data_IF_690099416488
#
_entry.id   IF_690099416488
#
_cell.length_a   1.000
_cell.length_b   1.000
_cell.length_c   1.000
_cell.angle_alpha   90.00
_cell.angle_beta   90.00
_cell.angle_gamma   90.00
#
_symmetry.space_group_name_H-M   'P 1'
#
loop_
_entity.id
_entity.type
_entity.pdbx_description
1 polymer ?
#
# COMPACT_ATOMS: atom_id res chain seq x y z
N UNK A 1 43.03 -4.36 34.50
CA UNK A 1 41.87 -3.50 34.35
C UNK A 1 42.92 -2.37 35.30
N UNK A 2 42.58 -1.10 35.35
CA UNK A 2 43.97 -0.31 36.32
C UNK A 2 43.10 -0.04 37.39
N UNK A 3 43.59 -0.40 38.93
CA UNK A 3 43.17 0.06 40.20
C UNK A 3 42.77 1.28 40.31
N UNK A 4 42.79 2.35 39.36
CA UNK A 4 42.35 3.58 39.66
C UNK A 4 41.00 3.83 38.78
N UNK A 5 40.66 2.21 38.18
CA UNK A 5 39.01 2.10 36.87
C UNK A 5 38.59 1.87 38.47
N UNK A 6 39.05 0.77 39.42
CA UNK A 6 37.98 -0.17 40.13
C UNK A 6 37.43 1.27 41.71
N UNK A 7 38.78 1.58 41.81
CA UNK A 7 37.93 2.74 42.91
C UNK A 7 37.01 3.82 42.36
N UNK A 8 37.24 4.44 41.29
CA UNK A 8 36.32 4.99 41.02
C UNK A 8 34.62 4.54 40.66
N UNK A 9 34.99 2.95 40.12
CA UNK A 9 33.33 2.65 40.30
C UNK A 9 32.69 2.31 41.08
N UNK A 10 33.94 1.55 42.86
CA UNK A 10 33.39 1.58 44.14
C UNK A 10 32.68 3.02 44.71
N UNK A 11 33.61 3.98 44.31
CA UNK A 11 32.97 5.39 44.79
C UNK A 11 31.56 5.74 43.99
N UNK A 12 30.88 5.09 42.98
CA UNK A 12 29.96 5.81 42.56
C UNK A 12 28.64 4.84 43.19
N UNK A 13 28.78 3.65 43.96
CA UNK A 13 28.07 2.31 44.44
C UNK A 13 27.25 3.68 45.38
N UNK A 14 25.70 3.69 45.20
CA UNK A 14 24.61 4.63 46.15
C UNK A 14 24.96 3.21 47.38
N UNK A 15 23.84 3.71 48.46
CA UNK A 15 23.78 2.96 49.49
C UNK A 15 22.78 2.00 49.46
N UNK A 16 21.90 1.95 48.38
CA UNK A 16 21.22 1.08 48.26
C UNK A 16 21.66 -0.31 47.40
N UNK A 17 23.07 0.17 47.00
CA UNK A 17 24.33 -0.85 45.92
C UNK A 17 23.64 -0.63 44.17
N UNK A 18 23.05 0.79 44.02
CA UNK A 18 23.19 0.73 42.78
C UNK A 18 24.44 1.67 42.18
N UNK A 19 24.93 1.56 40.95
CA UNK A 19 26.07 2.29 40.52
C UNK A 19 25.30 3.52 39.76
N UNK A 20 25.52 4.48 39.87
CA UNK A 20 24.86 5.65 39.80
C UNK A 20 25.69 5.92 38.31
N UNK A 21 24.75 6.43 37.26
CA UNK A 21 24.88 6.00 35.86
C UNK A 21 26.16 7.84 35.97
N UNK A 22 26.67 7.60 34.60
CA UNK A 22 27.49 8.58 34.57
C UNK A 22 27.23 10.13 33.93
N UNK A 23 27.11 10.68 34.89
CA UNK A 23 26.93 12.01 34.51
C UNK A 23 27.86 13.11 33.62
N UNK A 24 28.35 12.82 33.23
CA UNK A 24 29.51 13.29 32.53
C UNK A 24 28.60 14.17 31.22
N UNK A 25 29.36 14.97 31.15
CA UNK A 25 28.68 16.32 30.18
C UNK A 25 27.26 16.83 30.22
N UNK A 26 26.38 16.43 31.43
CA UNK A 26 25.18 17.12 32.12
C UNK A 26 25.69 18.02 33.53
N UNK A 27 26.34 19.13 32.75
CA UNK A 27 26.28 20.34 33.33
C UNK A 27 25.35 21.48 33.45
N UNK A 28 24.06 21.08 32.80
CA UNK A 28 22.77 22.34 32.98
C UNK A 28 23.45 23.54 32.06
N UNK A 29 24.50 23.50 31.76
CA UNK A 29 24.86 24.90 30.96
C UNK A 29 25.00 24.47 29.38
N UNK A 30 24.07 23.94 28.86
CA UNK A 30 23.46 23.38 27.34
C UNK A 30 22.48 24.02 26.79
N UNK A 31 22.67 24.67 26.22
CA UNK A 31 22.02 25.60 25.12
C UNK A 31 20.70 24.96 25.15
N UNK A 32 19.99 25.86 26.05
CA UNK A 32 18.09 25.65 25.39
C UNK A 32 17.94 26.48 24.77
N UNK A 33 16.36 26.18 24.20
CA UNK A 33 16.14 26.82 22.91
C UNK A 33 15.56 27.99 23.94
N UNK A 34 15.15 29.33 23.68
CA UNK A 34 14.75 30.26 23.86
C UNK A 34 12.50 29.75 24.16
N UNK A 35 12.54 30.06 25.30
CA UNK A 35 11.05 29.64 26.01
C UNK A 35 10.02 29.99 24.74
N UNK A 36 10.22 31.41 24.61
CA UNK A 36 9.60 32.54 23.64
C UNK A 36 9.24 31.52 22.38
N UNK A 37 10.22 31.22 21.53
CA UNK A 37 10.24 30.15 20.38
C UNK A 37 9.76 29.45 20.77
N UNK A 38 10.02 27.99 21.54
CA UNK A 38 9.35 26.94 22.07
C UNK A 38 8.12 26.96 22.17
N UNK A 39 7.23 28.62 23.02
CA UNK A 39 6.11 28.74 22.78
C UNK A 39 5.40 28.78 21.64
N UNK A 40 6.12 29.99 20.87
CA UNK A 40 5.14 30.02 19.52
C UNK A 40 5.24 29.30 18.76
N UNK A 41 6.07 27.60 18.85
CA UNK A 41 5.83 26.37 18.12
C UNK A 41 4.22 25.51 18.49
N UNK A 42 4.45 25.39 20.15
CA UNK A 42 3.41 24.87 20.55
C UNK A 42 1.79 25.64 20.34
N UNK A 43 2.11 26.62 20.69
CA UNK A 43 0.69 27.52 19.78
C UNK A 43 0.63 27.84 18.80
N UNK A 44 1.63 27.30 17.38
CA UNK A 44 1.06 27.41 15.45
C UNK A 44 0.48 25.42 15.85
N UNK A 45 1.02 24.59 16.26
CA UNK A 45 1.08 23.55 16.52
C UNK A 45 -0.65 23.24 16.87
N UNK A 46 -1.16 23.82 18.06
CA UNK A 46 -2.74 23.45 18.49
C UNK A 46 -3.03 24.61 17.59
N UNK A 47 -2.88 25.30 17.02
CA UNK A 47 -3.78 26.47 15.91
C UNK A 47 -4.12 25.44 14.69
N UNK A 48 -3.30 24.27 14.62
CA UNK A 48 -3.92 23.18 13.03
C UNK A 48 -4.98 22.15 13.81
N UNK A 49 -6.04 22.40 13.07
CA UNK A 49 -7.31 21.35 13.18
C UNK A 49 -6.51 19.90 12.88
N UNK A 50 -7.04 19.17 14.12
CA UNK A 50 -6.82 17.89 14.67
C UNK A 50 -8.10 17.17 14.24
N UNK A 51 -7.26 15.83 13.82
CA UNK A 51 -8.81 14.94 13.63
C UNK A 51 -8.58 13.65 14.63
N UNK A 52 -9.80 13.31 15.74
CA UNK A 52 -9.79 12.10 16.41
C UNK A 52 -10.03 10.91 15.44
N UNK A 53 -9.14 9.76 15.81
CA UNK A 53 -9.44 8.67 15.72
C UNK A 53 -10.68 7.95 16.06
N UNK A 54 -12.03 8.27 15.38
CA UNK A 54 -13.03 7.81 15.31
C UNK A 54 -13.48 6.06 16.00
N UNK A 55 -11.92 5.47 15.01
CA UNK A 55 -12.43 3.98 15.18
C UNK A 55 -11.52 3.57 16.40
N UNK A 56 -10.53 4.75 16.76
CA UNK A 56 -9.53 3.73 17.72
C UNK A 56 -9.45 4.40 19.19
N UNK A 57 -11.07 4.90 19.42
CA UNK A 57 -10.85 5.73 20.61
C UNK A 57 -10.45 4.81 22.37
N UNK A 58 -11.26 3.64 21.53
CA UNK A 58 -11.02 2.81 23.19
C UNK A 58 -9.23 1.98 23.42
N UNK A 59 -8.54 2.31 22.15
CA UNK A 59 -7.16 2.03 22.33
C UNK A 59 -6.08 3.00 22.26
N UNK A 60 -6.28 4.25 21.24
CA UNK A 60 -5.12 5.05 21.65
C UNK A 60 -5.71 6.90 21.74
N UNK A 61 -4.87 7.02 22.65
CA UNK A 61 -5.18 8.70 22.50
C UNK A 61 -4.66 9.27 21.62
N UNK A 62 -4.12 9.04 20.58
CA UNK A 62 -3.52 9.71 19.58
C UNK A 62 -4.33 10.77 18.94
N UNK A 63 -3.77 11.97 18.19
CA UNK A 63 -4.46 13.14 17.30
C UNK A 63 -3.30 12.64 16.47
N UNK A 64 -4.36 13.61 15.18
CA UNK A 64 -4.05 13.26 14.14
C UNK A 64 -4.24 14.78 12.99
N UNK A 65 -3.45 14.68 12.27
CA UNK A 65 -3.05 15.80 11.56
C UNK A 65 -3.58 15.70 9.85
N UNK A 66 -4.24 16.03 9.48
CA UNK A 66 -4.58 15.64 7.90
C UNK A 66 -3.21 15.54 7.09
N UNK A 67 -3.82 14.37 6.24
CA UNK A 67 -2.52 14.19 5.25
C UNK A 67 -2.20 15.13 4.00
N UNK A 68 -2.81 16.15 3.91
CA UNK A 68 -2.84 17.25 2.77
C UNK A 68 -1.96 18.21 2.67
N UNK A 69 -1.25 17.81 3.83
CA UNK A 69 -0.14 19.09 4.17
C UNK A 69 1.41 17.87 4.90
N UNK A 70 2.36 17.96 4.04
CA UNK A 70 3.40 17.54 4.52
C UNK A 70 4.20 18.33 5.75
N UNK A 71 5.24 17.54 6.97
CA UNK A 71 5.50 18.23 7.73
C UNK A 71 6.39 19.52 7.08
N UNK A 72 7.46 19.25 6.52
CA UNK A 72 7.99 20.71 5.37
C UNK A 72 6.68 21.77 5.59
N UNK A 73 6.02 21.10 4.75
CA UNK A 73 4.97 22.34 4.62
C UNK A 73 4.10 23.32 5.53
N UNK A 74 3.85 22.06 6.61
CA UNK A 74 3.39 22.56 7.79
C UNK A 74 4.48 23.82 8.32
N UNK A 75 5.73 23.34 7.90
CA UNK A 75 6.90 24.16 9.16
C UNK A 75 6.65 25.07 8.32
N UNK A 76 6.84 25.19 7.18
CA UNK A 76 7.12 26.58 5.59
C UNK A 76 6.17 27.69 6.49
N UNK A 77 4.62 26.82 7.00
CA UNK A 77 3.48 27.60 6.59
C UNK A 77 3.98 28.26 8.54
N UNK A 78 4.68 27.93 9.07
CA UNK A 78 5.05 28.47 10.59
C UNK A 78 6.05 29.76 10.11
N UNK A 79 6.95 29.02 9.47
CA UNK A 79 7.86 29.92 9.34
C UNK A 79 7.52 31.27 8.23
N UNK A 80 6.52 31.64 7.57
CA UNK A 80 5.73 32.13 7.00
C UNK A 80 4.73 33.45 7.78
N UNK A 81 4.40 32.55 8.62
CA UNK A 81 3.96 32.93 9.75
C UNK A 81 4.45 34.02 10.85
N UNK A 82 5.56 33.80 10.98
CA UNK A 82 6.39 34.42 12.43
C UNK A 82 7.84 35.49 11.00
N UNK A 83 7.84 34.92 10.08
CA UNK A 83 8.25 36.35 8.99
C UNK A 83 7.41 37.50 8.45
N UNK A 84 6.12 37.21 8.13
CA UNK A 84 5.10 38.51 8.32
C UNK A 84 5.14 38.63 9.75
N UNK A 85 5.25 38.79 10.67
CA UNK A 85 4.69 39.31 12.06
C UNK A 85 6.21 39.98 12.24
N UNK A 86 7.53 39.39 12.08
CA UNK A 86 8.94 39.88 12.36
C UNK A 86 9.55 39.62 13.49
N UNK A 87 9.01 38.29 13.88
CA UNK A 87 9.20 37.46 15.37
C UNK A 87 10.12 36.17 14.99
N UNK A 88 11.30 35.89 15.96
CA UNK A 88 11.83 35.18 15.83
C UNK A 88 11.73 33.77 15.47
N UNK A 89 12.32 33.10 14.37
CA UNK A 89 11.83 31.93 13.95
C UNK A 89 12.45 30.41 14.70
N UNK A 90 12.12 29.42 14.79
CA UNK A 90 12.36 28.28 15.27
C UNK A 90 12.93 27.76 14.07
N UNK A 91 13.86 26.69 14.07
CA UNK A 91 15.05 25.95 13.26
C UNK A 91 14.10 24.81 13.04
N UNK A 92 13.92 24.14 11.51
CA UNK A 92 13.31 23.15 11.18
C UNK A 92 13.61 21.76 11.84
N UNK A 93 14.85 21.87 12.61
CA UNK A 93 14.99 20.63 13.74
C UNK A 93 14.16 20.74 14.73
N UNK A 94 14.54 22.26 15.33
CA UNK A 94 13.86 22.06 16.81
C UNK A 94 12.24 22.14 16.50
N UNK A 95 11.63 22.42 15.39
CA UNK A 95 10.42 22.66 15.18
C UNK A 95 9.88 20.87 15.47
N UNK A 96 10.44 20.05 14.28
CA UNK A 96 9.96 18.78 14.39
C UNK A 96 10.32 17.98 15.62
N UNK A 97 11.78 18.32 16.52
CA UNK A 97 11.60 18.05 17.93
C UNK A 97 10.69 18.33 18.42
N UNK A 98 9.95 19.33 18.74
CA UNK A 98 8.87 19.93 19.60
C UNK A 98 7.84 19.19 18.85
N UNK A 99 7.63 18.84 17.75
CA UNK A 99 6.19 18.13 17.69
C UNK A 99 5.96 16.61 17.87
N UNK A 100 7.44 15.76 17.31
CA UNK A 100 7.39 14.59 17.73
C UNK A 100 7.32 14.54 19.58
N UNK A 101 8.44 14.87 19.98
CA UNK A 101 8.27 15.00 21.55
C UNK A 101 7.13 15.14 22.43
N UNK A 102 7.00 16.29 22.57
CA UNK A 102 5.75 17.33 23.37
C UNK A 102 4.27 17.08 22.57
N UNK A 103 4.15 16.46 21.80
CA UNK A 103 2.40 16.05 20.83
C UNK A 103 2.76 14.80 20.46
N UNK A 104 1.55 14.12 21.33
CA UNK A 104 1.28 12.76 20.47
C UNK A 104 0.42 13.28 19.53
N UNK A 105 1.06 13.33 18.53
CA UNK A 105 -0.02 13.76 16.95
C UNK A 105 1.01 13.04 15.97
N UNK A 106 0.18 12.55 14.82
CA UNK A 106 0.87 11.71 13.82
C UNK A 106 0.07 12.10 12.77
N UNK A 107 0.36 11.97 11.68
CA UNK A 107 0.28 12.34 10.19
C UNK A 107 -1.18 11.11 9.47
N UNK A 108 -2.33 12.09 9.23
CA UNK A 108 -3.72 11.01 8.93
C UNK A 108 -3.50 10.47 7.92
N UNK A 109 -3.23 8.80 7.95
CA UNK A 109 -2.71 8.25 6.48
C UNK A 109 -4.14 8.07 6.12
N UNK A 110 -4.24 7.93 4.76
CA UNK A 110 -5.64 7.34 4.24
C UNK A 110 -5.85 5.91 4.11
N UNK A 111 -7.07 5.93 4.63
CA UNK A 111 -7.68 4.69 4.65
C UNK A 111 -6.97 3.37 3.78
N UNK A 112 -6.57 2.26 3.94
CA UNK A 112 -6.32 1.01 3.29
C UNK A 112 -7.53 0.64 2.07
N UNK A 113 -7.85 0.58 0.93
CA UNK A 113 -8.70 -0.47 0.53
C UNK A 113 -9.46 -1.23 1.29
N UNK A 114 -10.73 -0.97 1.53
CA UNK A 114 -11.49 -1.10 3.10
C UNK A 114 -12.35 -2.15 2.10
N UNK A 115 -12.39 -3.19 2.60
CA UNK A 115 -13.45 -4.17 1.67
C UNK A 115 -14.93 -4.15 2.83
N UNK A 116 -15.81 -3.73 1.24
CA UNK A 116 -17.35 -3.62 1.48
C UNK A 116 -17.95 -4.47 2.79
N UNK A 117 -17.51 -5.84 2.27
CA UNK A 117 -18.42 -6.53 3.06
C UNK A 117 -17.53 -6.51 4.78
N UNK A 118 -16.64 -6.41 4.57
CA UNK A 118 -16.09 -6.50 6.13
C UNK A 118 -16.56 -4.69 6.29
N UNK A 119 -16.70 -4.07 5.73
CA UNK A 119 -17.09 -2.82 6.67
C UNK A 119 -18.91 -2.84 6.64
N UNK A 120 -19.27 -3.28 5.88
CA UNK A 120 -20.62 -3.89 6.29
C UNK A 120 -20.94 -4.42 7.23
N UNK A 121 -20.38 -5.45 7.45
CA UNK A 121 -20.47 -6.22 9.02
C UNK A 121 -19.93 -5.51 10.17
N UNK A 122 -18.56 -4.82 9.97
CA UNK A 122 -18.52 -4.02 11.26
C UNK A 122 -19.91 -3.22 11.46
N UNK A 123 -20.19 -2.05 10.67
CA UNK A 123 -20.79 -1.40 10.94
C UNK A 123 -22.65 -1.18 10.66
N UNK A 124 -22.52 -2.66 10.49
CA UNK A 124 -23.85 -3.35 10.62
C UNK A 124 -24.79 -3.67 12.48
N UNK A 125 -26.18 -3.29 12.81
CA UNK A 125 -26.51 -3.73 14.18
C UNK A 125 -25.88 -5.21 14.50
N UNK A 126 -26.73 -5.58 15.66
CA UNK A 126 -26.71 -6.94 16.22
C UNK A 126 -27.27 -8.06 15.49
N UNK A 127 -28.51 -7.47 14.91
CA UNK A 127 -29.41 -8.19 14.30
C UNK A 127 -28.65 -8.48 12.68
N UNK A 128 -28.90 -7.57 12.06
CA UNK A 128 -28.15 -7.84 10.89
C UNK A 128 -26.05 -8.46 10.92
N UNK A 129 -25.96 -8.21 12.12
CA UNK A 129 -24.79 -9.10 12.43
C UNK A 129 -24.82 -11.02 12.32
N UNK A 130 -26.07 -11.49 12.60
CA UNK A 130 -26.38 -12.38 12.81
C UNK A 130 -26.98 -13.12 11.55
N UNK A 131 -27.25 -12.07 10.57
CA UNK A 131 -27.69 -12.89 9.37
C UNK A 131 -26.27 -12.54 8.56
N UNK A 132 -25.80 -11.92 8.54
CA UNK A 132 -24.03 -11.53 8.40
C UNK A 132 -23.12 -12.55 8.38
N UNK A 133 -22.83 -13.02 9.34
CA UNK A 133 -22.06 -13.46 10.00
C UNK A 133 -21.26 -14.96 9.53
N UNK A 134 -22.26 -15.61 8.62
CA UNK A 134 -22.09 -16.46 8.06
C UNK A 134 -21.04 -16.71 7.03
N UNK A 135 -21.65 -15.15 6.13
CA UNK A 135 -21.03 -14.76 4.58
C UNK A 135 -19.48 -14.04 5.05
N UNK A 136 -19.62 -13.65 6.18
CA UNK A 136 -18.21 -12.88 6.55
C UNK A 136 -17.30 -13.82 7.48
N UNK A 137 -17.67 -14.63 8.41
CA UNK A 137 -16.81 -15.72 7.96
C UNK A 137 -16.05 -16.63 7.42
N UNK A 138 -17.14 -16.89 6.17
CA UNK A 138 -16.86 -17.52 5.22
C UNK A 138 -15.50 -16.74 4.30
N UNK A 139 -16.11 -15.00 4.05
CA UNK A 139 -14.95 -14.57 3.41
C UNK A 139 -13.45 -14.13 4.12
N UNK A 140 -13.84 -14.04 5.61
CA UNK A 140 -12.06 -13.91 6.36
C UNK A 140 -11.76 -15.14 6.16
N UNK A 141 -12.54 -16.36 5.80
CA UNK A 141 -11.47 -18.00 5.89
C UNK A 141 -11.13 -18.06 4.38
N UNK A 142 -11.66 -17.58 3.15
CA UNK A 142 -10.90 -17.72 1.55
C UNK A 142 -10.37 -16.32 1.57
N UNK A 143 -10.23 -15.08 2.71
CA UNK A 143 -8.86 -14.50 2.60
C UNK A 143 -7.73 -14.65 2.70
N UNK A 144 -7.96 -15.84 4.26
CA UNK A 144 -6.82 -16.35 4.52
C UNK A 144 -6.32 -17.84 3.48
N UNK A 145 -7.29 -18.39 3.08
CA UNK A 145 -6.61 -19.39 2.11
C UNK A 145 -6.09 -18.74 0.83
N UNK A 146 -6.49 -17.68 0.32
CA UNK A 146 -6.31 -17.25 -0.96
C UNK A 146 -4.89 -16.29 -0.34
N UNK A 147 -4.22 -16.21 0.56
CA UNK A 147 -3.13 -15.64 0.94
C UNK A 147 -2.00 -16.90 1.47
N UNK A 148 -2.51 -17.85 1.97
CA UNK A 148 -1.43 -19.18 2.30
C UNK A 148 -0.98 -19.70 0.56
N UNK A 149 -2.38 -19.64 0.07
CA UNK A 149 -2.40 -20.39 -1.15
C UNK A 149 -0.80 -19.55 -2.14
N UNK A 150 -0.92 -18.11 -1.90
CA UNK A 150 0.14 -17.28 -2.73
C UNK A 150 1.30 -17.18 -1.92
N UNK A 151 1.49 -17.24 -1.17
CA UNK A 151 2.48 -17.79 -0.03
C UNK A 151 3.29 -19.02 -0.16
N UNK A 152 2.98 -20.11 -0.61
CA UNK A 152 3.23 -21.49 -1.27
C UNK A 152 3.19 -21.41 -2.14
N UNK A 153 2.73 -20.87 -3.85
CA UNK A 153 3.30 -20.63 -4.68
C UNK A 153 4.54 -20.04 -4.96
N UNK A 154 4.50 -18.65 -4.23
CA UNK A 154 5.69 -17.65 -3.91
C UNK A 154 6.90 -18.19 -3.96
N UNK A 155 6.63 -19.26 -2.65
CA UNK A 155 7.69 -20.49 -1.89
C UNK A 155 8.48 -21.83 -2.32
N UNK A 156 7.58 -21.99 -3.97
CA UNK A 156 7.68 -23.22 -4.98
C UNK A 156 9.24 -22.70 -5.18
N UNK A 157 10.33 -23.99 -5.52
CA UNK A 157 11.03 -23.85 -5.94
C UNK A 157 11.27 -24.65 -7.17
N UNK A 158 10.46 -24.69 -8.06
CA UNK A 158 10.72 -25.23 -9.28
C UNK A 158 10.59 -24.58 -10.62
N UNK A 159 11.09 -23.16 -10.16
CA UNK A 159 11.44 -22.15 -10.97
C UNK A 159 10.25 -21.25 -11.98
N UNK A 160 8.97 -21.95 -11.26
CA UNK A 160 7.58 -20.95 -12.13
C UNK A 160 7.89 -19.77 -11.59
N UNK A 161 7.30 -18.94 -12.67
CA UNK A 161 7.11 -17.29 -12.50
C UNK A 161 5.95 -17.02 -11.60
N UNK A 162 6.09 -16.13 -10.31
CA UNK A 162 5.16 -15.76 -9.64
C UNK A 162 5.00 -14.62 -9.49
N UNK A 163 3.92 -14.08 -10.46
CA UNK A 163 3.86 -12.39 -10.78
C UNK A 163 2.66 -11.88 -10.02
N UNK A 164 2.61 -10.81 -9.78
CA UNK A 164 0.96 -10.29 -9.94
C UNK A 164 0.97 -9.00 -10.34
N UNK A 165 -0.27 -8.27 -10.57
CA UNK A 165 -0.34 -7.33 -11.61
C UNK A 165 -1.46 -6.48 -10.93
N UNK A 166 -1.42 -5.20 -11.39
CA UNK A 166 -2.30 -4.20 -10.97
C UNK A 166 -2.39 -2.98 -11.31
N UNK A 167 -3.97 -2.74 -11.59
CA UNK A 167 -3.45 -1.06 -12.70
C UNK A 167 -3.83 -0.30 -11.33
N UNK A 168 -2.78 0.95 -11.51
CA UNK A 168 -3.17 1.81 -10.56
C UNK A 168 -4.28 2.61 -10.60
N UNK A 169 -5.13 3.61 -9.79
CA UNK A 169 -5.70 4.50 -9.89
C UNK A 169 -5.46 5.73 -10.72
N UNK A 170 -5.88 6.18 -11.77
CA UNK A 170 -6.18 6.84 -12.66
C UNK A 170 -5.30 8.41 -12.14
N UNK A 171 -4.32 8.72 -12.99
CA UNK A 171 -3.77 9.99 -12.84
C UNK A 171 -3.46 10.95 -13.55
N UNK A 172 -4.60 11.83 -12.35
CA UNK A 172 -4.72 12.69 -13.50
C UNK A 172 -3.83 13.89 -13.72
N UNK A 173 -3.05 14.45 -14.75
CA UNK A 173 -2.21 15.26 -15.43
C UNK A 173 -2.80 16.30 -15.82
N UNK A 174 -2.08 17.58 -16.19
CA UNK A 174 -1.32 18.67 -14.85
C UNK A 174 -1.75 18.51 -13.78
N UNK A 175 -1.01 18.17 -12.78
CA UNK A 175 -1.43 18.42 -10.94
C UNK A 175 -1.11 19.91 -10.82
N UNK A 176 -1.91 20.68 -9.86
CA UNK A 176 -1.83 21.48 -9.20
C UNK A 176 -3.06 22.34 -8.05
N UNK A 177 -2.88 22.78 -7.43
CA UNK A 177 -3.83 23.49 -6.16
C UNK A 177 -4.25 24.91 -6.92
N UNK A 178 -4.10 25.33 -7.87
CA UNK A 178 -4.85 26.21 -8.69
C UNK A 178 -5.84 26.47 -9.20
N UNK A 179 -6.73 26.83 -8.38
CA UNK A 179 -8.12 27.19 -9.29
C UNK A 179 -8.67 27.07 -10.57
N UNK A 180 -8.07 27.42 -11.23
CA UNK A 180 -7.59 27.25 -12.77
C UNK A 180 -7.55 25.94 -13.36
N UNK A 181 -7.36 24.69 -12.16
CA UNK A 181 -7.00 23.46 -12.83
C UNK A 181 -8.69 22.88 -12.41
N UNK A 182 -9.44 23.43 -12.33
CA UNK A 182 -10.94 23.38 -11.90
C UNK A 182 -11.43 23.13 -13.47
N UNK A 183 -11.30 24.49 -14.27
CA UNK A 183 -11.67 24.80 -15.15
C UNK A 183 -11.21 24.21 -16.38
N UNK A 184 -10.12 23.04 -16.26
CA UNK A 184 -9.46 23.13 -17.64
C UNK A 184 -9.59 20.94 -17.37
N UNK A 185 -9.85 20.80 -18.69
CA UNK A 185 -9.68 19.38 -18.75
C UNK A 185 -8.26 18.72 -18.25
N UNK A 186 -7.98 17.41 -17.86
CA UNK A 186 -7.02 16.67 -17.44
C UNK A 186 -6.59 16.13 -17.93
N UNK A 187 -5.91 15.41 -18.65
CA UNK A 187 -5.23 14.60 -19.25
C UNK A 187 -5.42 13.22 -18.58
N UNK A 188 -6.12 12.30 -18.66
CA UNK A 188 -5.59 10.85 -17.80
C UNK A 188 -4.62 9.85 -18.37
N UNK A 189 -3.61 9.85 -17.22
CA UNK A 189 -2.73 8.59 -17.01
C UNK A 189 -2.74 7.54 -16.82
N UNK A 190 -2.38 6.55 -17.04
CA UNK A 190 -2.78 5.17 -16.70
C UNK A 190 -1.27 4.45 -16.12
N UNK A 191 -1.31 3.69 -15.33
CA UNK A 191 -0.11 2.91 -15.24
C UNK A 191 -0.45 1.59 -14.54
N UNK A 192 0.04 0.58 -15.45
CA UNK A 192 -0.22 -1.14 -14.93
C UNK A 192 1.07 -1.49 -14.50
N UNK A 193 0.86 -2.34 -13.38
CA UNK A 193 2.14 -3.15 -13.15
C UNK A 193 1.76 -4.42 -12.78
N UNK A 194 3.11 -5.04 -13.27
CA UNK A 194 3.54 -6.30 -13.58
C UNK A 194 4.59 -6.82 -12.83
N UNK A 195 4.43 -6.85 -11.17
CA UNK A 195 5.79 -7.43 -9.99
C UNK A 195 5.59 -9.32 -10.19
N UNK A 196 7.19 -9.39 -10.28
CA UNK A 196 7.33 -10.93 -9.77
C UNK A 196 7.98 -10.75 -8.43
N UNK A 197 7.28 -11.39 -7.78
CA UNK A 197 7.64 -11.61 -6.54
C UNK A 197 8.48 -12.32 -5.85
N UNK A 198 9.38 -13.37 -6.68
CA UNK A 198 10.16 -13.52 -6.48
C UNK A 198 11.79 -13.05 -6.74
N UNK A 199 11.88 -12.50 -8.12
CA UNK A 199 12.71 -11.80 -8.73
C UNK A 199 12.76 -10.54 -7.70
N UNK A 200 11.34 -10.27 -7.09
CA UNK A 200 11.70 -8.55 -6.97
C UNK A 200 11.31 -7.32 -8.01
N UNK A 201 11.21 -7.56 -9.18
CA UNK A 201 11.34 -6.81 -10.26
C UNK A 201 9.93 -6.41 -10.64
N UNK A 202 9.74 -5.26 -11.27
CA UNK A 202 8.82 -4.45 -11.57
C UNK A 202 8.74 -3.80 -12.66
N UNK A 203 7.85 -4.33 -13.87
CA UNK A 203 7.86 -3.67 -14.81
C UNK A 203 6.51 -2.49 -14.81
N UNK A 204 6.80 -1.38 -15.56
CA UNK A 204 5.67 -0.71 -15.36
C UNK A 204 5.39 -0.04 -16.77
N UNK A 205 4.01 -0.37 -17.49
CA UNK A 205 3.24 0.07 -18.37
C UNK A 205 2.52 1.29 -18.59
N UNK A 206 3.41 3.01 -19.29
CA UNK A 206 2.48 3.94 -18.60
C UNK A 206 2.11 4.46 -20.21
N UNK A 207 0.86 4.77 -20.21
CA UNK A 207 0.03 5.51 -21.08
C UNK A 207 -0.72 6.20 -20.48
N UNK A 208 -0.99 7.31 -21.84
CA UNK A 208 -1.77 8.23 -21.44
C UNK A 208 -3.44 8.40 -22.43
N UNK A 209 -4.64 8.52 -21.99
CA UNK A 209 -5.33 8.24 -22.81
C UNK A 209 -5.60 8.60 -24.53
N UNK A 210 -4.70 8.97 -24.93
CA UNK A 210 -4.30 9.37 -26.24
C UNK A 210 -3.83 7.96 -26.87
N UNK A 211 -3.09 7.51 -26.44
CA UNK A 211 -2.33 5.77 -26.80
C UNK A 211 -3.34 4.99 -26.40
N UNK A 212 -4.04 4.67 -25.09
CA UNK A 212 -4.41 3.50 -25.31
C UNK A 212 -5.74 4.00 -24.15
N UNK A 213 -6.91 2.74 -23.84
CA UNK A 213 -8.09 3.05 -23.11
C UNK A 213 -7.38 2.22 -22.07
N UNK A 214 -8.45 2.20 -20.68
CA UNK A 214 -8.39 0.88 -19.57
C UNK A 214 -8.80 -0.15 -19.98
N UNK A 215 -8.99 -0.87 -20.93
CA UNK A 215 -9.99 -1.62 -21.36
C UNK A 215 -8.78 -2.96 -21.20
N UNK A 216 -9.50 -4.50 -21.71
CA UNK A 216 -8.80 -5.45 -21.16
C UNK A 216 -7.76 -6.10 -22.50
N UNK A 217 -8.35 -5.23 -23.90
CA UNK A 217 -7.08 -4.78 -24.70
C UNK A 217 -5.99 -4.31 -24.44
N UNK A 218 -5.53 -3.32 -24.18
CA UNK A 218 -4.28 -3.00 -23.86
C UNK A 218 -3.78 -3.28 -22.26
N UNK A 219 -4.62 -3.68 -21.06
CA UNK A 219 -3.97 -4.88 -20.08
C UNK A 219 -3.38 -6.62 -20.90
N UNK A 220 -4.33 -6.93 -22.03
CA UNK A 220 -3.59 -8.02 -22.69
C UNK A 220 -2.51 -8.27 -23.45
N UNK A 221 -2.00 -6.90 -24.27
CA UNK A 221 -1.18 -6.09 -24.91
C UNK A 221 0.12 -6.15 -23.73
N UNK A 222 0.34 -5.80 -22.77
CA UNK A 222 1.09 -4.99 -21.73
C UNK A 222 1.22 -6.80 -21.16
N UNK A 223 0.61 -7.36 -20.96
CA UNK A 223 1.08 -8.73 -20.24
C UNK A 223 1.71 -9.70 -21.49
N UNK A 224 0.96 -10.04 -22.85
CA UNK A 224 2.00 -10.34 -23.86
C UNK A 224 3.16 -10.13 -23.68
N UNK A 225 3.63 -8.76 -24.04
CA UNK A 225 4.50 -8.09 -24.17
C UNK A 225 5.72 -8.69 -22.53
N UNK A 226 5.24 -8.50 -21.39
CA UNK A 226 5.85 -9.22 -20.11
C UNK A 226 6.29 -10.62 -20.48
N UNK A 227 5.61 -11.51 -21.06
CA UNK A 227 5.60 -12.73 -21.20
C UNK A 227 6.41 -12.81 -22.11
N UNK A 228 6.43 -12.27 -23.32
CA UNK A 228 7.55 -11.99 -24.11
C UNK A 228 9.20 -12.19 -24.06
N UNK A 229 8.99 -10.54 -23.03
CA UNK A 229 10.67 -10.47 -22.57
C UNK A 229 10.69 -11.74 -21.12
N UNK A 230 9.79 -12.54 -20.58
CA UNK A 230 10.67 -13.06 -19.58
C UNK A 230 11.17 -14.56 -20.37
N UNK A 231 10.26 -15.20 -21.96
CA UNK A 231 10.64 -16.05 -22.67
C UNK A 231 11.82 -15.84 -23.22
N UNK A 232 11.98 -14.48 -23.58
CA UNK A 232 13.94 -13.96 -24.23
C UNK A 232 14.73 -14.59 -23.46
N UNK A 233 14.48 -14.11 -21.83
CA UNK A 233 15.22 -14.08 -20.70
C UNK A 233 15.58 -15.51 -20.21
N UNK A 234 14.70 -16.66 -21.33
CA UNK A 234 14.84 -17.81 -20.77
C UNK A 234 14.40 -18.37 -22.01
N UNK A 235 15.34 -18.60 -22.75
CA UNK A 235 15.50 -18.97 -24.09
C UNK A 235 15.49 -20.93 -24.31
N UNK A 236 16.03 -21.40 -23.57
CA UNK A 236 16.04 -22.39 -23.39
C UNK A 236 15.24 -23.70 -22.55
N UNK A 237 14.31 -22.66 -22.09
CA UNK A 237 13.50 -23.40 -21.08
C UNK A 237 11.93 -22.85 -21.27
N UNK A 238 10.82 -24.21 -21.29
CA UNK A 238 9.47 -23.33 -21.44
C UNK A 238 9.08 -22.85 -20.03
N UNK A 239 8.71 -21.90 -19.55
CA UNK A 239 8.65 -21.45 -18.46
C UNK A 239 7.07 -21.72 -18.12
N UNK A 240 7.00 -21.73 -16.80
CA UNK A 240 5.65 -21.52 -16.35
C UNK A 240 5.23 -20.23 -15.73
N UNK A 241 4.04 -20.06 -15.64
CA UNK A 241 3.46 -18.18 -14.95
C UNK A 241 2.68 -18.18 -13.76
N UNK A 242 2.74 -18.39 -12.85
CA UNK A 242 1.34 -18.05 -12.13
C UNK A 242 1.26 -16.76 -12.07
N UNK A 243 0.04 -15.85 -12.29
CA UNK A 243 -0.67 -14.42 -12.01
C UNK A 243 -1.39 -14.16 -11.12
N UNK A 244 -1.31 -13.44 -10.34
CA UNK A 244 -2.22 -12.88 -9.12
C UNK A 244 -3.00 -11.95 -9.94
N UNK A 245 -4.16 -11.51 -9.63
CA UNK A 245 -4.48 -9.98 -9.71
C UNK A 245 -6.02 -9.88 -8.94
N UNK A 246 -6.34 -8.35 -9.12
CA UNK A 246 -7.15 -7.93 -8.15
C UNK A 246 -8.73 -8.48 -8.81
N UNK A 247 -9.77 -9.13 -8.35
CA UNK A 247 -11.16 -9.19 -9.20
C UNK A 247 -11.59 -7.89 -9.00
N UNK A 248 -11.49 -7.03 -9.43
CA UNK A 248 -12.17 -5.53 -10.13
C UNK A 248 -12.74 -6.47 -11.52
N UNK A 249 -13.82 -6.17 -11.47
CA UNK A 249 -14.87 -6.55 -12.29
C UNK A 249 -14.55 -5.34 -13.38
N UNK A 250 -14.01 -6.14 -14.83
CA UNK A 250 -13.92 -5.57 -15.95
C UNK A 250 -12.91 -5.91 -17.01
N UNK A 251 -12.11 -5.49 -16.42
CA UNK A 251 -10.18 -5.18 -17.22
C UNK A 251 -9.76 -7.08 -16.92
N UNK A 252 -10.23 -6.96 -16.00
CA UNK A 252 -9.29 -8.15 -15.29
C UNK A 252 -10.01 -9.81 -15.85
N UNK A 253 -11.05 -9.53 -15.46
CA UNK A 253 -12.16 -10.65 -15.93
C UNK A 253 -12.95 -10.37 -17.21
N UNK A 254 -12.25 -10.90 -18.04
CA UNK A 254 -12.51 -10.75 -19.63
C UNK A 254 -11.72 -11.97 -20.82
N UNK A 255 -12.73 -12.61 -21.90
CA UNK A 255 -12.36 -13.10 -22.64
C UNK A 255 -11.11 -13.03 -23.86
N UNK A 256 -11.00 -11.55 -23.51
CA UNK A 256 -9.61 -11.24 -24.02
C UNK A 256 -8.71 -11.17 -23.58
N UNK A 257 -8.35 -11.69 -22.33
CA UNK A 257 -7.45 -11.59 -21.58
C UNK A 257 -6.93 -13.19 -21.46
N UNK A 258 -7.92 -14.20 -21.77
CA UNK A 258 -8.23 -15.39 -21.80
C UNK A 258 -7.40 -15.64 -23.15
N UNK A 259 -7.91 -15.23 -24.36
CA UNK A 259 -7.34 -15.49 -25.63
C UNK A 259 -5.70 -14.90 -25.73
N UNK A 260 -5.35 -13.48 -24.70
CA UNK A 260 -4.07 -13.60 -24.89
C UNK A 260 -3.10 -14.80 -24.22
N UNK A 261 -3.63 -15.16 -23.27
CA UNK A 261 -2.95 -16.55 -22.38
C UNK A 261 -3.08 -17.33 -23.38
N UNK A 262 -4.08 -17.97 -24.09
CA UNK A 262 -4.33 -19.00 -24.72
C UNK A 262 -2.91 -18.88 -26.54
N UNK A 263 -3.40 -17.44 -26.81
CA UNK A 263 -2.20 -17.08 -27.54
C UNK A 263 -0.62 -17.43 -27.24
N UNK A 264 -0.19 -16.93 -25.97
CA UNK A 264 0.94 -17.03 -25.62
C UNK A 264 1.56 -18.30 -25.30
N UNK A 265 0.34 -19.10 -24.79
CA UNK A 265 0.78 -20.56 -24.71
C UNK A 265 1.25 -21.63 -25.64
N UNK A 266 0.15 -21.40 -26.68
CA UNK A 266 0.39 -21.82 -28.12
C UNK A 266 1.42 -21.53 -29.16
N UNK A 267 1.58 -20.20 -28.87
CA UNK A 267 2.76 -19.48 -29.92
C UNK A 267 4.05 -19.19 -29.37
N UNK A 268 4.41 -18.88 -28.45
CA UNK A 268 5.49 -19.03 -27.34
C UNK A 268 6.00 -20.04 -26.67
N UNK A 269 6.70 -20.07 -25.82
CA UNK A 269 7.74 -21.33 -25.40
C UNK A 269 7.28 -21.14 -23.73
N UNK A 270 6.23 -21.00 -23.63
CA UNK A 270 5.23 -21.30 -21.91
C UNK A 270 4.70 -22.61 -22.04
N UNK A 271 4.59 -22.95 -21.07
CA UNK A 271 3.64 -24.13 -21.01
C UNK A 271 2.74 -24.64 -20.22
N UNK A 272 2.45 -23.23 -19.53
CA UNK A 272 1.67 -22.97 -18.93
C UNK A 272 0.96 -21.84 -18.05
N UNK A 273 -0.21 -21.12 -18.17
CA UNK A 273 -0.29 -19.80 -17.62
C UNK A 273 -1.47 -20.39 -16.71
N UNK A 274 -1.13 -19.99 -15.11
CA UNK A 274 -2.26 -20.26 -13.98
C UNK A 274 -2.94 -18.70 -13.73
N UNK A 275 -4.12 -18.38 -13.83
CA UNK A 275 -4.49 -17.30 -13.43
C UNK A 275 -5.55 -16.93 -12.10
N UNK A 276 -4.92 -16.90 -11.45
CA UNK A 276 -5.79 -16.88 -9.21
C UNK A 276 -5.40 -15.34 -9.28
N UNK A 277 -7.34 -15.09 -9.12
CA UNK A 277 -8.04 -13.77 -8.66
C UNK A 277 -7.83 -13.85 -7.23
N UNK A 278 -7.67 -12.13 -6.70
CA UNK A 278 -8.40 -12.37 -4.93
C UNK A 278 -9.61 -12.16 -4.82
N UNK A 279 -9.58 -13.04 -3.65
CA UNK A 279 -11.30 -12.95 -3.31
C UNK A 279 -11.90 -11.48 -2.90
N UNK A 280 -12.32 -11.27 -4.09
CA UNK A 280 -13.20 -9.70 -3.94
C UNK A 280 -14.67 -10.03 -4.10
N UNK A 281 -15.47 -9.40 -2.36
CA UNK A 281 -16.47 -9.32 -2.00
C UNK A 281 -18.43 -9.40 -2.77
N UNK A 282 -17.95 -10.66 -3.53
CA UNK A 282 -19.46 -10.87 -4.44
C UNK A 282 -19.35 -12.30 -4.84
N UNK A 283 -19.16 -13.32 -3.69
CA UNK A 283 -19.56 -14.61 -4.66
C UNK A 283 -20.33 -15.22 -4.44
N UNK A 284 -22.04 -14.64 -4.38
CA UNK A 284 -22.95 -15.21 -4.27
C UNK A 284 -23.87 -15.60 -5.78
N UNK A 285 -23.10 -14.88 -6.87
CA UNK A 285 -23.83 -15.07 -7.95
C UNK A 285 -22.85 -15.53 -9.03
N UNK A 286 -21.52 -15.54 -8.85
CA UNK A 286 -20.58 -15.79 -10.57
C UNK A 286 -20.19 -17.40 -10.01
N UNK A 287 -19.80 -18.12 -9.43
CA UNK A 287 -19.54 -19.32 -9.13
C UNK A 287 -20.13 -20.48 -9.82
N UNK A 288 -21.44 -20.07 -9.85
CA UNK A 288 -22.60 -21.06 -10.82
C UNK A 288 -22.01 -20.79 -12.30
N UNK A 289 -21.93 -19.37 -12.42
CA UNK A 289 -21.71 -19.18 -14.40
C UNK A 289 -20.46 -19.11 -14.54
N UNK A 290 -19.06 -19.38 -13.70
CA UNK A 290 -17.91 -19.49 -14.16
C UNK A 290 -17.80 -21.04 -14.29
N UNK A 291 -18.20 -21.82 -13.78
CA UNK A 291 -18.74 -23.56 -14.19
C UNK A 291 -19.52 -23.85 -15.75
N UNK A 292 -20.50 -23.20 -15.72
CA UNK A 292 -20.96 -23.28 -16.55
C UNK A 292 -20.12 -23.14 -17.94
N UNK A 293 -19.61 -21.66 -18.19
CA UNK A 293 -18.78 -21.13 -18.70
C UNK A 293 -17.72 -22.44 -18.82
N UNK A 294 -16.91 -22.84 -18.08
CA UNK A 294 -16.09 -23.65 -18.66
C UNK A 294 -16.45 -24.76 -19.06
N UNK A 295 -17.37 -25.58 -18.45
CA UNK A 295 -18.54 -26.69 -19.06
C UNK A 295 -18.44 -26.40 -20.55
N UNK A 296 -18.94 -25.61 -21.04
CA UNK A 296 -19.26 -25.23 -22.29
C UNK A 296 -18.03 -24.70 -23.52
N UNK A 297 -16.94 -24.54 -22.64
CA UNK A 297 -16.08 -24.29 -23.71
C UNK A 297 -15.10 -25.21 -23.68
N UNK A 298 -14.96 -26.54 -22.77
CA UNK A 298 -14.62 -28.30 -22.74
C UNK A 298 -15.27 -28.72 -23.58
N UNK A 299 -16.69 -28.63 -23.73
CA UNK A 299 -17.98 -29.43 -24.71
C UNK A 299 -17.29 -28.78 -26.56
N UNK A 300 -16.93 -27.25 -26.42
CA UNK A 300 -17.17 -26.65 -27.88
C UNK A 300 -15.98 -27.68 -28.31
N UNK A 301 -14.56 -27.84 -27.38
CA UNK A 301 -13.39 -28.02 -27.67
C UNK A 301 -13.28 -29.64 -27.90
N UNK A 302 -13.95 -30.46 -27.26
CA UNK A 302 -14.61 -31.94 -27.71
C UNK A 302 -15.22 -31.99 -28.32
N UNK A 303 -15.97 -31.10 -29.24
CA UNK A 303 -16.90 -31.48 -30.15
C UNK A 303 -15.99 -30.88 -31.52
N UNK A 304 -15.23 -30.06 -31.39
CA UNK A 304 -14.28 -29.83 -32.73
C UNK A 304 -13.54 -30.96 -32.93
N UNK A 305 -12.99 -32.11 -31.87
CA UNK A 305 -11.93 -32.46 -32.07
C UNK A 305 -12.10 -34.23 -32.79
N UNK A 306 -13.85 -34.11 -33.25
CA UNK A 306 -14.53 -35.33 -33.56
C UNK A 306 -15.04 -34.77 -34.89
N UNK A 307 -14.58 -34.43 -35.85
CA UNK A 307 -14.77 -33.86 -37.33
C UNK A 307 -13.10 -33.62 -37.81
#
# INVERSE_FOLDING_TARGET
MSYKAIQTALSKVSESGVIQGALRGKHGHQPTIDPQIKQSVIDFINSIPKIESHYSRAQTKRQYISSEKSLADIYRDYKQLREKDGLAIATSSTFNRILNTEFNTSFFITKKDQCDLCERYKNSDSEEKRNLSQEYEQHQNEKVLARTEKDNDKSRADGTIVAVYDLQAVLQIPKGQISLFFYKSRINCLNFTIRNLRAKEAMCYFWDETEGKRGPIEIGSCILDYVKAQVDQNPNKEIEIIFYSDNCGGPQKNKFLLSAYAYAVNKLKVKSITHKLKVTTSIVSLRNKLIDTCSRVQSIYQSNIKR
#
